data_IF_049744665530
#
_entry.id   IF_049744665530
#
_cell.length_a   1.000
_cell.length_b   1.000
_cell.length_c   1.000
_cell.angle_alpha   90.00
_cell.angle_beta   90.00
_cell.angle_gamma   90.00
#
_symmetry.space_group_name_H-M   'P 1'
#
loop_
_entity.id
_entity.type
_entity.pdbx_description
1 polymer ?
#
# COMPACT_ATOMS: atom_id res chain seq x y z
N UNK A 1 9.03 10.58 3.24
CA UNK A 1 8.69 11.26 1.74
C UNK A 1 7.30 10.00 1.66
N UNK A 2 6.17 10.40 1.32
CA UNK A 2 5.34 9.42 0.76
C UNK A 2 5.10 8.97 -0.43
N UNK A 3 5.43 7.58 -0.90
CA UNK A 3 5.23 7.08 -2.84
C UNK A 3 4.13 7.89 -3.11
N UNK A 4 3.85 8.66 -3.82
CA UNK A 4 2.84 9.40 -4.74
C UNK A 4 1.74 8.21 -5.26
N UNK A 5 2.16 6.74 -5.38
CA UNK A 5 1.36 5.89 -5.96
C UNK A 5 0.25 5.50 -5.02
N UNK A 6 0.73 5.77 -3.24
CA UNK A 6 -0.40 5.64 -2.42
C UNK A 6 -1.28 5.95 -2.14
N UNK A 7 -0.44 7.14 -2.39
CA UNK A 7 -1.94 9.10 -2.63
C UNK A 7 -2.90 8.52 -3.49
N UNK A 8 -2.62 8.09 -4.75
CA UNK A 8 -3.29 7.95 -5.86
C UNK A 8 -4.57 6.88 -5.44
N UNK A 9 -4.23 5.70 -4.65
CA UNK A 9 -4.75 4.69 -4.08
C UNK A 9 -6.15 5.44 -3.29
N UNK A 10 -6.34 6.31 -2.84
CA UNK A 10 -7.32 7.05 -2.09
C UNK A 10 -7.71 6.25 -1.15
N UNK A 11 -7.14 5.54 -0.15
CA UNK A 11 -7.25 4.48 0.72
C UNK A 11 -7.86 5.75 2.58
N UNK A 12 -8.50 5.65 3.04
CA UNK A 12 -8.48 6.28 3.90
C UNK A 12 -7.82 5.70 5.25
N UNK A 13 -7.39 6.83 6.33
CA UNK A 13 -6.11 6.02 6.76
C UNK A 13 -6.61 4.52 8.16
N UNK A 14 -8.20 4.82 8.03
CA UNK A 14 -8.35 3.82 9.16
C UNK A 14 -8.66 2.42 7.70
N UNK A 15 -8.58 2.54 7.03
CA UNK A 15 -8.88 1.41 5.66
C UNK A 15 -7.86 0.19 6.77
N UNK A 16 -8.37 -1.06 6.12
CA UNK A 16 -8.00 -2.50 6.66
C UNK A 16 -6.87 -2.67 5.45
N UNK A 17 -5.61 -3.50 6.25
CA UNK A 17 -4.56 -4.18 5.55
C UNK A 17 -5.32 -4.66 4.31
N UNK A 18 -6.21 -5.39 4.21
CA UNK A 18 -6.62 -5.83 3.10
C UNK A 18 -7.45 -5.10 1.71
N UNK A 19 -7.96 -4.08 2.10
CA UNK A 19 -8.06 -2.68 1.47
C UNK A 19 -7.12 -2.34 0.84
N UNK A 20 -5.73 -2.30 1.43
CA UNK A 20 -4.76 -1.32 0.92
C UNK A 20 -3.86 -2.43 -0.11
N UNK A 21 -4.32 -4.10 -0.20
CA UNK A 21 -3.80 -4.80 -0.69
C UNK A 21 -4.74 -5.06 -2.07
N UNK A 22 -5.98 -4.89 -1.97
CA UNK A 22 -6.74 -5.01 -2.94
C UNK A 22 -6.87 -3.65 -4.19
N UNK A 23 -6.28 -2.39 -3.45
CA UNK A 23 -6.55 -0.71 -4.02
C UNK A 23 -5.24 -1.01 -4.96
N UNK A 24 -4.16 -1.37 -4.48
CA UNK A 24 -2.64 -1.91 -4.72
C UNK A 24 -2.81 -2.55 -6.04
N UNK A 25 -3.68 -4.10 -6.04
CA UNK A 25 -3.78 -4.93 -7.08
C UNK A 25 -4.59 -4.05 -7.83
N UNK A 26 -5.65 -2.90 -7.99
CA UNK A 26 -6.54 -2.40 -8.91
C UNK A 26 -5.50 -1.75 -9.26
N UNK A 27 -4.45 -0.99 -8.81
CA UNK A 27 -3.97 -0.12 -9.32
C UNK A 27 -2.77 -0.54 -10.92
N UNK A 28 -2.40 -1.84 -10.74
CA UNK A 28 -1.57 -2.47 -11.49
C UNK A 28 -2.39 -3.03 -12.69
N UNK A 29 -1.74 -3.10 -13.73
CA UNK A 29 -2.40 -3.57 -15.60
C UNK A 29 -2.56 -5.12 -14.88
N UNK A 30 -3.86 -5.40 -15.65
CA UNK A 30 -3.70 -6.92 -15.59
C UNK A 30 -2.98 -7.67 -16.40
N UNK A 31 -1.81 -7.07 -17.03
CA UNK A 31 -0.95 -8.02 -18.06
C UNK A 31 0.72 -7.58 -16.91
N UNK A 32 0.60 -6.72 -16.57
CA UNK A 32 1.59 -7.30 -15.19
C UNK A 32 1.22 -8.08 -14.07
N UNK A 33 -0.40 -8.17 -13.58
CA UNK A 33 -0.55 -9.31 -13.24
C UNK A 33 -0.22 -10.48 -13.54
N UNK A 34 0.01 -10.56 -14.46
CA UNK A 34 -0.02 -12.25 -15.51
C UNK A 34 0.95 -12.45 -16.17
N UNK A 35 1.95 -11.85 -15.89
CA UNK A 35 3.50 -11.84 -16.05
C UNK A 35 3.98 -12.43 -14.55
N UNK A 36 4.52 -14.03 -14.77
CA UNK A 36 4.69 -14.69 -13.53
C UNK A 36 5.72 -14.10 -13.20
N UNK A 37 7.19 -13.66 -14.23
CA UNK A 37 8.53 -13.45 -13.71
C UNK A 37 8.11 -11.87 -12.64
N UNK A 38 6.84 -11.32 -12.67
CA UNK A 38 6.90 -10.01 -11.94
C UNK A 38 6.61 -10.67 -10.61
N UNK A 39 6.14 -11.70 -9.95
CA UNK A 39 5.68 -12.42 -8.94
C UNK A 39 6.12 -11.58 -7.63
N UNK A 40 7.51 -11.81 -7.42
CA UNK A 40 8.66 -11.16 -6.42
C UNK A 40 8.49 -9.28 -6.66
N UNK A 41 8.62 -9.34 -7.51
CA UNK A 41 8.22 -7.41 -8.19
C UNK A 41 6.60 -7.09 -7.26
N UNK A 42 5.83 -7.92 -7.11
CA UNK A 42 4.63 -7.26 -7.01
C UNK A 42 4.41 -7.62 -5.46
N UNK A 43 4.95 -8.65 -5.17
CA UNK A 43 5.56 -8.91 -3.27
C UNK A 43 5.60 -7.70 -2.81
N UNK A 44 6.91 -7.49 -3.02
CA UNK A 44 7.52 -6.18 -2.71
C UNK A 44 6.44 -5.00 -2.99
N UNK A 45 6.27 -4.73 -4.01
CA UNK A 45 5.33 -3.36 -3.90
C UNK A 45 3.94 -3.58 -2.88
N UNK A 46 3.66 -4.48 -2.86
CA UNK A 46 2.17 -4.54 -2.01
C UNK A 46 3.19 -4.47 -0.44
N UNK A 47 4.04 -5.21 -0.18
CA UNK A 47 4.96 -4.74 1.19
C UNK A 47 5.30 -3.35 1.34
N UNK A 48 5.78 -2.42 0.35
CA UNK A 48 6.03 -0.88 0.80
C UNK A 48 4.57 -0.38 1.06
N UNK A 49 3.80 -0.83 0.15
CA UNK A 49 1.83 0.01 0.24
C UNK A 49 2.18 -0.28 1.66
N UNK A 50 1.48 -1.16 2.20
CA UNK A 50 1.62 -1.86 4.00
C UNK A 50 2.14 -1.06 4.62
N UNK A 51 3.70 -0.87 4.14
CA UNK A 51 4.42 -0.16 5.58
C UNK A 51 3.90 1.39 5.39
N UNK A 52 3.82 1.97 4.17
CA UNK A 52 3.28 3.38 4.28
C UNK A 52 1.97 3.32 4.60
N UNK A 53 1.03 2.60 4.98
CA UNK A 53 -0.28 2.69 5.09
C UNK A 53 0.17 2.18 6.82
N UNK A 54 0.75 1.47 7.14
CA UNK A 54 1.16 1.22 9.10
C UNK A 54 1.50 2.47 9.05
N UNK A 55 2.52 3.35 8.56
CA UNK A 55 3.07 4.68 8.60
C UNK A 55 2.16 5.83 9.09
N UNK A 56 1.08 5.61 8.34
CA UNK A 56 -0.15 6.46 8.08
C UNK A 56 -1.09 5.98 9.38
N UNK A 57 -1.05 4.74 9.63
CA UNK A 57 -2.16 4.34 10.45
C UNK A 57 -2.00 4.54 11.80
N UNK A 58 -0.53 4.44 12.21
CA UNK A 58 -0.37 5.25 13.46
C UNK A 58 -0.31 6.80 13.66
N UNK A 59 -1.41 7.07 14.80
CA UNK A 59 -0.93 8.55 15.06
C UNK A 59 0.15 8.91 15.45
N UNK A 60 0.75 10.07 14.49
CA UNK A 60 1.67 10.45 15.81
C UNK A 60 1.14 10.36 17.09
N UNK A 61 1.39 9.51 18.09
CA UNK A 61 1.12 10.05 19.44
C UNK A 61 1.75 11.04 19.82
N UNK A 62 1.11 12.70 20.15
CA UNK A 62 1.68 13.31 21.00
C UNK A 62 1.90 12.41 22.17
N UNK A 63 3.19 12.39 22.32
CA UNK A 63 3.86 11.74 23.58
C UNK A 63 3.34 13.42 24.78
N UNK A 64 1.94 12.83 25.40
CA UNK A 64 1.55 13.43 26.58
C UNK A 64 1.75 12.46 27.81
N UNK A 65 2.59 12.98 28.79
CA UNK A 65 3.37 12.05 29.51
C UNK A 65 4.54 12.74 30.25
#
# INVERSE_FOLDING_TARGET
MTDPAYLRLGLPPKASRLAVVRAAIRALHPDTLAVRSFREARKRFYRDMLDQHAARQTPAEPRSG
#
